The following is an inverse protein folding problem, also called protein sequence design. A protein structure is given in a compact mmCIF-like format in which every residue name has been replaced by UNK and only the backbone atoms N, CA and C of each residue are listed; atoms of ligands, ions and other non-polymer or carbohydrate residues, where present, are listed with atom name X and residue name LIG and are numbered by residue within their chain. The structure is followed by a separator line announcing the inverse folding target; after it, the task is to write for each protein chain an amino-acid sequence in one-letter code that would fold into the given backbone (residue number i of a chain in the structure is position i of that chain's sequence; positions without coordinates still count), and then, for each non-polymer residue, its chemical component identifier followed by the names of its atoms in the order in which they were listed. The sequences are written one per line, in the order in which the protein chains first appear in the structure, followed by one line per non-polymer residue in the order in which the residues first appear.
data_IF_421336421780
#
_entry.id   IF_421336421780
#
_cell.length_a   1.000
_cell.length_b   1.000
_cell.length_c   1.000
_cell.angle_alpha   90.00
_cell.angle_beta   90.00
_cell.angle_gamma   90.00
#
_symmetry.space_group_name_H-M   'P 1'
#
loop_
_entity.id
_entity.type
_entity.pdbx_description
1 polymer ?
#
# COMPACT_ATOMS: atom_id res chain seq x y z
N UNK A 1 21.42 -4.83 15.56
CA UNK A 1 20.67 -4.57 14.31
C UNK A 1 20.08 -3.55 13.51
N UNK A 2 20.67 -2.44 13.16
CA UNK A 2 20.08 -1.34 12.33
C UNK A 2 20.09 -0.30 11.25
N UNK A 3 21.15 -1.21 10.34
CA UNK A 3 21.58 -1.03 9.25
C UNK A 3 20.58 -0.19 8.20
N UNK A 4 19.65 -0.20 8.21
CA UNK A 4 18.45 0.09 7.09
C UNK A 4 17.37 0.67 7.57
N UNK A 5 17.73 2.00 8.45
CA UNK A 5 16.24 2.46 9.27
C UNK A 5 14.78 2.74 8.12
N UNK A 6 15.36 3.28 6.89
CA UNK A 6 14.22 3.58 6.59
C UNK A 6 13.70 2.91 5.33
N UNK A 7 14.82 1.72 4.97
CA UNK A 7 14.10 0.82 4.76
C UNK A 7 12.90 -0.07 4.97
N UNK A 8 13.35 0.11 6.85
CA UNK A 8 12.26 -0.63 8.18
C UNK A 8 11.22 0.38 7.50
N UNK A 9 11.45 1.53 7.83
CA UNK A 9 10.01 2.47 7.72
C UNK A 9 9.01 2.54 6.65
N UNK A 10 9.76 1.98 5.51
CA UNK A 10 9.21 1.54 4.10
C UNK A 10 8.14 0.48 4.72
N UNK A 11 8.88 -0.82 4.73
CA UNK A 11 7.83 -2.13 5.37
C UNK A 11 7.06 -1.30 6.41
N UNK A 12 7.29 -0.58 7.40
CA UNK A 12 5.96 -0.06 8.38
C UNK A 12 4.66 0.76 7.94
N UNK A 13 5.23 1.61 6.60
CA UNK A 13 4.37 2.38 5.78
C UNK A 13 3.33 1.36 5.28
N UNK A 14 4.03 0.49 4.49
CA UNK A 14 2.78 -0.24 4.33
C UNK A 14 1.86 -1.37 5.18
N UNK A 15 2.39 -1.61 6.51
CA UNK A 15 1.54 -2.32 7.41
C UNK A 15 0.42 -0.81 7.95
N UNK A 16 1.07 0.03 8.36
CA UNK A 16 -0.11 1.24 8.57
C UNK A 16 -1.08 1.45 7.15
N UNK A 17 -0.69 1.20 6.41
CA UNK A 17 -1.43 1.27 5.14
C UNK A 17 -2.70 0.32 4.71
N UNK A 18 -2.34 -0.82 5.13
CA UNK A 18 -3.21 -1.67 5.29
C UNK A 18 -4.22 -1.32 6.73
N UNK A 19 -3.27 -1.13 7.79
CA UNK A 19 -4.25 -0.75 8.75
C UNK A 19 -5.10 0.33 8.75
N UNK A 20 -5.18 1.67 8.09
CA UNK A 20 -5.56 2.52 7.85
C UNK A 20 -6.55 2.36 6.74
N UNK A 21 -6.59 1.23 6.05
CA UNK A 21 -7.48 0.69 5.16
C UNK A 21 -8.67 -0.20 5.91
N UNK A 22 -8.33 -1.05 6.63
CA UNK A 22 -9.30 -1.79 7.15
C UNK A 22 -9.85 -0.81 7.95
N UNK A 23 -9.24 0.35 9.15
CA UNK A 23 -9.80 0.86 9.90
C UNK A 23 -11.06 1.76 9.46
N UNK A 24 -10.51 2.02 7.88
CA UNK A 24 -11.26 2.81 7.26
C UNK A 24 -12.55 2.44 6.95
N UNK A 25 -12.67 1.08 6.52
CA UNK A 25 -13.72 -0.01 6.49
C UNK A 25 -13.50 -0.44 4.81
N UNK A 26 -12.15 -0.46 4.15
CA UNK A 26 -12.16 -0.77 2.81
C UNK A 26 -11.25 -1.95 2.72
N UNK A 27 -11.22 -2.64 3.82
CA UNK A 27 -10.99 -4.51 4.09
C UNK A 27 -9.57 -4.42 3.99
N UNK A 28 -8.91 -5.24 3.72
CA UNK A 28 -7.37 -5.68 3.42
C UNK A 28 -7.51 -5.68 1.57
N UNK A 29 -5.90 -6.04 1.05
CA UNK A 29 -5.28 -6.58 0.24
C UNK A 29 -5.42 -7.88 0.06
N UNK A 30 -6.13 -8.53 -0.64
CA UNK A 30 -6.29 -10.21 -1.24
C UNK A 30 -7.28 -10.55 -0.55
N UNK A 31 -8.17 -9.72 0.55
CA UNK A 31 -9.32 -10.47 0.89
C UNK A 31 -10.41 -10.90 -0.01
N UNK A 32 -10.80 -10.31 -1.48
CA UNK A 32 -11.85 -10.79 -2.38
C UNK A 32 -11.01 -12.79 -2.48
N UNK A 33 -9.79 -13.18 -2.58
CA UNK A 33 -9.46 -14.72 -2.80
C UNK A 33 -8.90 -15.38 -1.52
N UNK A 34 -8.73 -14.32 0.06
CA UNK A 34 -8.37 -15.14 0.73
C UNK A 34 -9.34 -15.14 1.98
N UNK A 35 -10.93 -13.90 2.01
CA UNK A 35 -11.41 -13.56 3.27
C UNK A 35 -11.02 -12.83 3.68
N UNK A 36 -11.13 -12.53 5.04
CA UNK A 36 -10.60 -11.17 5.91
C UNK A 36 -9.51 -12.07 6.62
N UNK A 37 -10.00 -13.26 7.25
CA UNK A 37 -8.76 -13.97 8.07
C UNK A 37 -7.74 -14.71 7.20
N UNK A 38 -7.64 -14.83 6.22
CA UNK A 38 -6.96 -15.49 5.34
C UNK A 38 -5.86 -14.19 4.87
N UNK A 39 -6.20 -13.03 4.63
CA UNK A 39 -5.39 -11.63 3.98
C UNK A 39 -4.78 -11.61 5.05
N UNK A 40 -6.13 -11.31 6.75
CA UNK A 40 -4.64 -10.68 7.81
C UNK A 40 -3.30 -11.58 8.08
N UNK A 41 -3.72 -12.96 7.97
CA UNK A 41 -2.50 -13.99 8.16
C UNK A 41 -1.64 -13.81 7.26
N UNK A 42 -1.85 -13.49 5.51
CA UNK A 42 -1.04 -13.17 4.73
C UNK A 42 -0.19 -11.89 4.65
N UNK A 43 -0.73 -10.79 5.52
CA UNK A 43 0.09 -9.67 5.84
C UNK A 43 0.93 -9.83 7.22
N UNK A 44 -0.13 -10.81 8.07
CA UNK A 44 0.92 -10.82 9.39
C UNK A 44 2.34 -11.51 9.24
N UNK A 45 2.26 -12.22 7.90
CA UNK A 45 3.49 -13.34 7.57
C UNK A 45 4.61 -12.50 6.71
N UNK A 46 4.02 -11.63 5.52
CA UNK A 46 4.32 -10.99 4.51
C UNK A 46 5.52 -9.33 5.19
N UNK A 47 5.00 -8.33 6.44
CA UNK A 47 5.78 -7.88 6.83
C UNK A 47 6.66 -8.29 7.83
N UNK A 48 6.79 -9.37 8.89
CA UNK A 48 8.18 -10.02 8.94
C UNK A 48 9.19 -10.36 8.47
N UNK A 49 8.65 -11.16 6.70
CA UNK A 49 9.55 -11.64 5.81
C UNK A 49 9.75 -10.32 5.07
N UNK A 50 9.82 -9.50 4.87
CA UNK A 50 9.96 -8.05 4.25
C UNK A 50 11.44 -7.55 4.74
N UNK A 51 10.86 -7.50 6.05
CA UNK A 51 11.67 -6.93 7.60
C UNK A 51 12.68 -7.76 7.16
N UNK A 52 13.11 -9.47 6.89
CA UNK A 52 14.04 -9.65 6.87
C UNK A 52 14.69 -10.07 5.96
N UNK A 53 14.34 -10.03 4.35
CA UNK A 53 14.58 -9.51 3.23
C UNK A 53 15.63 -8.23 3.52
N UNK A 54 15.71 -7.13 4.56
CA UNK A 54 16.23 -5.98 3.69
C UNK A 54 17.47 -6.13 4.73
N UNK A 55 17.60 -7.41 4.87
CA UNK A 55 19.02 -7.64 5.17
C UNK A 55 19.75 -8.82 4.45
N UNK A 56 19.24 -9.37 3.63
CA UNK A 56 19.43 -10.72 2.86
C UNK A 56 20.43 -10.43 2.06
N UNK A 57 19.92 -9.38 0.60
CA UNK A 57 20.84 -8.97 -0.14
C UNK A 57 20.14 -7.63 -0.46
N UNK A 58 21.29 -7.38 -1.45
CA UNK A 58 20.77 -5.72 -2.12
C UNK A 58 19.94 -5.93 -3.00
N UNK A 59 19.99 -6.37 -4.22
CA UNK A 59 19.15 -7.21 -5.25
C UNK A 59 17.77 -6.90 -4.15
N UNK A 60 17.40 -8.07 -3.87
CA UNK A 60 16.02 -8.18 -3.18
C UNK A 60 15.45 -7.01 -2.15
N UNK A 61 16.18 -6.15 -1.59
CA UNK A 61 16.10 -4.54 -0.85
C UNK A 61 15.81 -3.80 -2.19
N UNK A 62 16.28 -3.81 -2.98
CA UNK A 62 16.13 -2.92 -3.78
C UNK A 62 14.53 -3.16 -4.98
N UNK A 63 14.51 -4.35 -5.05
CA UNK A 63 13.06 -5.15 -5.65
C UNK A 63 11.87 -4.82 -4.24
N UNK A 64 12.52 -4.94 -3.46
CA UNK A 64 11.43 -4.80 -2.21
C UNK A 64 10.67 -3.19 -1.97
N UNK A 65 11.54 -2.37 -2.26
CA UNK A 65 11.48 -1.15 -2.40
C UNK A 65 10.65 -0.62 -3.26
N UNK A 66 11.45 -0.72 -4.90
CA UNK A 66 10.64 -0.69 -5.95
C UNK A 66 8.92 -1.49 -5.45
N UNK A 67 9.03 -2.26 -5.44
CA UNK A 67 7.30 -3.22 -5.23
C UNK A 67 6.85 -2.16 -3.80
N UNK A 68 7.38 -1.35 -3.27
CA UNK A 68 6.53 -0.84 -2.17
C UNK A 68 6.38 1.08 -2.30
N UNK A 69 7.25 1.31 -3.77
CA UNK A 69 6.87 2.58 -4.34
C UNK A 69 5.75 2.08 -5.37
N UNK A 70 5.80 1.14 -5.94
CA UNK A 70 4.71 0.23 -7.06
C UNK A 70 2.77 0.42 -5.90
N UNK A 71 2.98 0.06 -4.61
CA UNK A 71 2.07 0.25 -3.45
C UNK A 71 1.70 1.63 -3.48
N UNK A 72 2.47 2.30 -3.45
CA UNK A 72 2.08 3.80 -3.49
C UNK A 72 1.66 4.45 -4.64
N UNK A 73 1.75 3.99 -5.76
CA UNK A 73 2.24 4.52 -7.05
C UNK A 73 0.48 4.09 -7.54
N UNK A 74 0.17 2.86 -7.23
CA UNK A 74 -1.30 2.62 -7.28
C UNK A 74 -1.92 3.04 -6.95
N UNK A 75 -2.72 4.20 -6.09
CA UNK A 75 -3.29 4.98 -5.39
C UNK A 75 -3.56 6.14 -6.68
N UNK A 76 -2.19 6.80 -6.82
CA UNK A 76 -1.99 8.10 -7.76
C UNK A 76 -2.96 7.54 -9.28
N UNK A 77 -2.71 6.16 -9.61
CA UNK A 77 -2.90 6.10 -10.84
C UNK A 77 -4.18 5.67 -10.70
N UNK A 78 -4.79 4.80 -9.74
CA UNK A 78 -6.47 4.14 -9.56
C UNK A 78 -7.50 5.89 -9.04
N UNK A 79 -7.15 6.52 -8.63
CA UNK A 79 -7.70 7.17 -7.92
C UNK A 79 -8.04 8.92 -8.53
N UNK A 80 -8.94 9.46 -8.70
CA UNK A 80 -8.85 11.20 -8.60
C UNK A 80 -8.08 11.85 -7.85
N UNK A 81 -6.73 12.30 -8.91
CA UNK A 81 -6.20 13.02 -8.00
C UNK A 81 -6.10 14.76 -8.51
N UNK A 82 -6.57 16.09 -7.44
CA UNK A 82 -5.90 16.93 -7.81
C UNK A 82 -4.89 17.58 -8.00
N UNK A 83 -4.15 17.33 -9.19
CA UNK A 83 -3.18 17.71 -9.85
C UNK A 83 -2.83 19.25 -9.79
N UNK A 84 -3.53 19.86 -9.51
CA UNK A 84 -3.33 21.74 -9.46
C UNK A 84 -2.70 21.89 -7.97
N UNK A 85 -3.38 20.89 -7.29
CA UNK A 85 -2.52 21.19 -5.35
C UNK A 85 -0.79 20.86 -5.15
N UNK A 86 -0.09 21.23 -4.65
CA UNK A 86 1.33 21.06 -4.25
C UNK A 86 1.39 20.89 -2.87
N UNK A 87 1.76 19.20 -2.47
CA UNK A 87 1.57 18.29 -3.59
C UNK A 87 0.59 17.61 -4.13
N UNK A 88 0.26 17.05 -5.57
CA UNK A 88 -1.11 16.36 -5.65
C UNK A 88 -1.96 15.99 -4.11
N UNK A 89 -2.99 15.74 -4.52
CA UNK A 89 -4.05 14.88 -3.26
C UNK A 89 -5.12 14.36 -4.35
N UNK A 90 -5.18 13.16 -3.95
CA UNK A 90 -6.45 11.53 -3.88
C UNK A 90 -7.41 13.02 -3.42
N UNK A 91 -8.47 12.96 -4.23
CA UNK A 91 -9.71 13.31 -4.08
C UNK A 91 -10.66 12.77 -3.62
N UNK A 92 -10.40 11.41 -4.07
CA UNK A 92 -11.70 10.38 -3.24
C UNK A 92 -10.41 9.01 -3.51
N UNK A 93 -10.72 8.17 -2.66
CA UNK A 93 -9.87 6.82 -2.51
C UNK A 93 -11.22 5.82 -1.75
N UNK A 94 -11.43 4.72 -2.67
CA UNK A 94 -11.76 3.49 -2.05
C UNK A 94 -13.31 3.88 -1.25
N UNK A 95 -13.75 4.46 -1.65
CA UNK A 95 -14.92 5.07 -0.76
C UNK A 95 -14.75 5.60 0.34
N UNK A 96 -13.80 6.17 0.95
CA UNK A 96 -13.17 6.41 2.08
C UNK A 96 -14.09 8.34 2.24
N UNK A 97 -14.15 7.71 3.93
CA UNK A 97 -15.10 9.30 3.87
C UNK A 97 -14.44 10.64 4.07
N UNK A 98 -14.78 11.60 3.47
CA UNK A 98 -13.60 13.32 3.47
C UNK A 98 -12.92 13.60 5.44
N UNK A 99 -13.23 12.85 6.05
CA UNK A 99 -12.54 12.71 6.91
C UNK A 99 -11.10 12.10 6.83
N UNK A 100 -11.42 11.55 6.25
CA UNK A 100 -10.06 10.13 6.82
C UNK A 100 -9.05 10.30 5.34
N UNK A 101 -9.49 10.86 3.91
CA UNK A 101 -8.64 11.48 2.93
C UNK A 101 -7.94 12.19 3.09
N UNK A 102 -7.42 13.34 3.94
CA UNK A 102 -6.52 14.17 4.34
C UNK A 102 -5.13 12.90 5.20
N UNK A 103 -5.59 12.38 5.88
CA UNK A 103 -4.70 11.86 6.15
C UNK A 103 -3.93 10.52 5.82
N UNK A 104 -5.18 10.18 5.07
CA UNK A 104 -4.40 9.19 3.84
C UNK A 104 -3.52 9.49 2.97
N UNK A 105 -4.03 10.69 2.40
CA UNK A 105 -2.88 11.29 1.70
C UNK A 105 -1.60 11.29 2.61
N UNK A 106 -1.73 12.31 3.49
CA UNK A 106 -0.54 11.99 4.51
C UNK A 106 0.59 10.92 4.66
N UNK A 107 -0.09 9.96 5.18
CA UNK A 107 0.29 8.05 5.28
C UNK A 107 1.16 7.94 3.88
N UNK A 108 0.14 8.39 2.43
CA UNK A 108 0.78 7.53 1.26
C UNK A 108 2.19 8.81 0.93
N UNK A 109 2.18 10.49 1.69
CA UNK A 109 3.50 10.78 1.57
C UNK A 109 4.71 10.43 2.30
N UNK A 110 4.38 9.91 3.64
CA UNK A 110 4.79 9.70 4.37
C UNK A 110 5.83 8.39 3.70
N UNK A 111 5.06 7.11 3.40
CA UNK A 111 5.51 6.03 2.66
C UNK A 111 6.54 6.29 1.58
N UNK A 112 5.83 7.25 0.79
CA UNK A 112 6.87 7.23 -0.19
C UNK A 112 8.09 8.02 0.09
N UNK A 113 7.92 9.06 0.91
CA UNK A 113 9.17 9.83 1.52
C UNK A 113 10.38 9.05 1.93
N UNK A 114 9.57 8.05 2.71
CA UNK A 114 11.03 7.44 3.40
C UNK A 114 11.31 5.73 2.57
N UNK A 115 10.60 5.76 1.52
CA UNK A 115 10.74 4.47 0.87
C UNK A 115 11.44 5.41 -0.52
N UNK A 116 11.59 6.31 -0.86
CA UNK A 116 12.42 7.55 -1.97
C UNK A 116 13.89 7.28 -1.27
N UNK A 117 13.83 7.95 0.21
CA UNK A 117 14.94 7.89 0.98
C UNK A 117 15.62 6.70 0.93
N UNK A 118 15.22 5.33 1.30
CA UNK A 118 15.82 4.08 1.64
C UNK A 118 15.99 3.87 0.16
N UNK A 119 15.88 4.23 -1.19
CA UNK A 119 16.24 4.61 -2.79
C UNK A 119 17.16 4.82 -2.71
N UNK A 120 17.65 6.13 -2.04
CA UNK A 120 18.66 7.20 -2.22
C UNK A 120 19.81 6.79 -1.46
N UNK A 121 19.12 6.26 -0.19
CA UNK A 121 20.80 6.45 0.98
C UNK A 121 21.22 4.58 1.02
N UNK A 122 20.12 3.74 1.15
CA UNK A 122 20.24 2.82 1.46
C UNK A 122 19.98 1.38 0.38
N UNK A 123 20.54 1.99 -0.85
CA UNK A 123 20.47 1.25 -2.20
C UNK A 123 21.29 1.77 -3.48
N UNK A 124 22.31 1.04 -3.77
CA UNK A 124 23.25 1.46 -4.84
C UNK A 124 22.84 0.32 -6.19
N UNK A 125 22.18 -0.79 -6.25
CA UNK A 125 21.78 -1.09 -7.09
C UNK A 125 20.29 -0.74 -7.76
N UNK A 126 19.99 0.24 -7.62
CA UNK A 126 18.60 0.72 -7.82
C UNK A 126 18.17 0.28 -9.27
N UNK A 127 18.73 -0.43 -10.10
CA UNK A 127 18.04 -1.10 -11.40
C UNK A 127 16.71 -1.98 -10.60
N UNK A 128 17.20 -2.64 -10.00
CA UNK A 128 16.58 -3.57 -9.45
C UNK A 128 14.85 -3.67 -8.68
N UNK A 129 15.38 -1.91 -8.33
CA UNK A 129 13.72 -1.09 -7.98
C UNK A 129 12.79 -0.86 -8.98
N UNK A 130 13.70 -0.87 -10.21
CA UNK A 130 12.97 -0.80 -11.55
C UNK A 130 11.98 -1.74 -11.77
N UNK A 131 12.26 -3.37 -11.14
CA UNK A 131 11.79 -4.52 -11.40
C UNK A 131 10.65 -4.80 -10.70
N UNK A 132 10.85 -4.15 -9.34
CA UNK A 132 9.85 -4.27 -7.96
C UNK A 132 8.76 -3.01 -8.64
N UNK A 133 9.02 -2.44 -9.13
CA UNK A 133 8.34 -1.23 -9.33
C UNK A 133 7.23 -1.66 -10.72
N UNK A 134 7.47 -2.10 -11.49
CA UNK A 134 6.51 -3.10 -12.72
C UNK A 134 5.57 -3.86 -11.64
N UNK A 135 5.76 -4.16 -10.34
CA UNK A 135 4.39 -4.76 -10.04
C UNK A 135 3.11 -3.52 -9.74
N UNK A 136 3.39 -2.92 -10.26
CA UNK A 136 2.50 -1.85 -10.15
C UNK A 136 1.09 -2.26 -11.03
N UNK A 137 1.72 -3.14 -12.18
CA UNK A 137 0.62 -3.44 -13.06
C UNK A 137 -0.61 -4.82 -12.32
N UNK A 138 0.78 -5.59 -11.90
CA UNK A 138 -0.61 -6.84 -11.16
C UNK A 138 -1.44 -6.23 -10.14
N UNK A 139 -0.87 -5.21 -9.06
CA UNK A 139 -1.63 -4.27 -8.02
C UNK A 139 -2.58 -3.45 -8.41
N UNK A 140 -2.50 -3.21 -9.67
CA UNK A 140 -3.38 -2.15 -10.42
C UNK A 140 -4.67 -3.46 -10.85
N UNK A 141 -4.14 -4.28 -11.59
CA UNK A 141 -5.47 -5.27 -11.77
C UNK A 141 -6.17 -5.46 -10.35
N UNK A 142 -5.44 -5.98 -9.35
CA UNK A 142 -5.59 -6.70 -7.51
C UNK A 142 -6.81 -5.64 -7.35
N UNK A 143 -6.32 -4.41 -7.16
CA UNK A 143 -7.38 -3.20 -6.43
C UNK A 143 -8.38 -2.91 -7.37
N UNK A 144 -8.68 -3.04 -8.52
CA UNK A 144 -9.53 -2.64 -9.23
C UNK A 144 -10.22 -3.55 -9.14
N UNK A 145 -10.03 -5.00 -9.08
CA UNK A 145 -10.98 -6.29 -8.68
C UNK A 145 -11.68 -6.18 -7.37
N UNK A 146 -10.51 -5.80 -6.24
CA UNK A 146 -10.70 -5.58 -5.09
C UNK A 146 -12.20 -4.68 -4.62
N UNK A 147 -12.01 -3.79 -5.14
CA UNK A 147 -13.39 -2.27 -5.22
C UNK A 147 -14.17 -2.65 -5.37
N UNK A 148 -14.36 -3.16 -6.87
CA UNK A 148 -15.39 -3.89 -7.64
C UNK A 148 -16.23 -5.12 -6.44
N UNK A 149 -15.40 -5.72 -5.93
CA UNK A 149 -15.93 -6.95 -4.91
C UNK A 149 -16.73 -6.28 -3.82
N UNK A 150 -15.57 -5.45 -3.34
CA UNK A 150 -15.47 -4.52 -1.91
C UNK A 150 -17.27 -3.93 -1.90
N UNK A 151 -17.51 -3.04 -2.92
CA UNK A 151 -18.45 -2.97 -3.16
C UNK A 151 -20.10 -3.78 -3.37
N UNK A 152 -19.83 -4.83 -4.06
CA UNK A 152 -20.36 -5.79 -4.55
C UNK A 152 -21.00 -6.19 -2.58
N UNK A 153 -19.85 -6.59 -2.18
CA UNK A 153 -19.71 -6.93 -0.50
C UNK A 153 -20.31 -6.19 0.63
N UNK A 154 -20.20 -5.23 0.53
CA UNK A 154 -20.88 -3.96 1.14
C UNK A 154 -22.53 -4.06 1.08
N UNK A 155 -22.81 -4.27 0.07
CA UNK A 155 -23.95 -4.18 -0.30
C UNK A 155 -24.85 -5.87 -0.10
N UNK A 156 -24.44 -6.90 0.02
CA UNK A 156 -24.85 -8.34 0.19
C UNK A 156 -24.87 -8.89 1.55
N UNK A 157 -23.45 -8.14 1.97
CA UNK A 157 -22.84 -8.93 3.48
C UNK A 157 -22.04 -7.42 4.03
N UNK A 158 -23.26 -6.35 4.63
CA UNK A 158 -22.41 -5.30 5.26
C UNK A 158 -21.64 -5.76 6.60
N UNK A 159 -20.33 -5.40 6.42
CA UNK A 159 -19.65 -5.45 7.49
C UNK A 159 -18.59 -4.28 8.25
N UNK A 160 -18.14 -4.12 9.59
CA UNK A 160 -17.72 -2.90 9.97
C UNK A 160 -16.37 -3.14 8.97
N UNK A 161 -15.66 -4.17 8.12
CA UNK A 161 -14.31 -3.56 7.25
C UNK A 161 -14.39 -3.26 5.76
N UNK A 162 -16.06 -2.87 5.41
CA UNK A 162 -16.34 -2.76 3.66
C UNK A 162 -17.35 -1.54 4.23
N UNK A 163 -17.50 -1.11 5.16
CA UNK A 163 -18.83 0.36 5.35
C UNK A 163 -18.34 1.19 4.41
N UNK A 164 -16.73 1.28 4.25
CA UNK A 164 -16.34 2.70 2.96
C UNK A 164 -17.25 2.60 1.60
N UNK A 165 -17.26 1.25 1.30
CA UNK A 165 -18.14 1.39 0.25
C UNK A 165 -19.45 0.73 0.28
N UNK A 166 -20.37 0.57 1.22
CA UNK A 166 -21.78 0.75 1.15
C UNK A 166 -22.43 1.87 1.31
N UNK A 167 -21.77 3.26 1.51
CA UNK A 167 -22.26 4.59 1.60
C UNK A 167 -22.62 5.30 0.55
#
# INVERSE_FOLDING_TARGET
MWGRPFTALSVLGVAAHNVFELAAGVGLVFQPQLGLRGSGAFWALALPGQLAVMNRSEPARAFLLGSNLAGVAVHFVLWPVDWRRVPPLLTDAEGMGSRALPWYNALLYAWLAVTAAALATETRRRRWAVLGLLAVWPLRASATHHFRWLKEEARDRPAWWNRAAGG
#
